data_IF_268295533348
#
_entry.id   IF_268295533348
#
_cell.length_a   1.000
_cell.length_b   1.000
_cell.length_c   1.000
_cell.angle_alpha   90.00
_cell.angle_beta   90.00
_cell.angle_gamma   90.00
#
_symmetry.space_group_name_H-M   'P 1'
#
loop_
_entity.id
_entity.type
_entity.pdbx_description
1 polymer ?
#
# COMPACT_ATOMS: atom_id res chain seq x y z
N UNK A 1 14.69 -15.09 -67.59
CA UNK A 1 16.16 -15.21 -68.01
C UNK A 1 16.56 -14.10 -66.68
N UNK A 2 16.86 -13.57 -65.68
CA UNK A 2 17.66 -12.91 -64.66
C UNK A 2 17.43 -11.81 -65.19
N UNK A 3 17.97 -10.48 -64.17
CA UNK A 3 17.73 -10.41 -62.79
C UNK A 3 17.27 -9.09 -62.31
N UNK A 4 16.83 -8.92 -61.37
CA UNK A 4 17.14 -7.49 -60.18
C UNK A 4 17.65 -6.66 -60.75
N UNK A 5 17.64 -5.03 -59.64
CA UNK A 5 16.82 -4.80 -58.39
C UNK A 5 16.93 -3.43 -58.53
N UNK A 6 15.70 -2.70 -57.58
CA UNK A 6 15.92 -1.69 -56.74
C UNK A 6 14.58 -0.78 -56.32
N UNK A 7 14.63 -1.11 -54.87
CA UNK A 7 13.81 -1.10 -54.11
C UNK A 7 13.37 0.52 -53.99
N UNK A 8 11.99 1.21 -53.33
CA UNK A 8 11.54 2.32 -53.29
C UNK A 8 10.76 2.30 -52.26
N UNK A 9 10.43 2.71 -50.87
CA UNK A 9 10.03 2.10 -49.49
C UNK A 9 8.67 3.20 -49.84
N UNK A 10 7.59 2.38 -49.49
CA UNK A 10 6.12 3.27 -48.73
C UNK A 10 5.90 2.85 -47.74
N UNK A 11 6.29 4.02 -46.72
CA UNK A 11 5.99 3.88 -45.44
C UNK A 11 5.73 4.86 -44.86
N UNK A 12 4.51 5.04 -43.52
CA UNK A 12 3.80 5.48 -43.41
C UNK A 12 2.40 5.84 -43.04
N UNK A 13 1.31 5.18 -42.71
CA UNK A 13 -0.08 5.41 -42.52
C UNK A 13 -0.37 4.95 -40.28
N UNK A 14 -0.47 5.63 -39.82
CA UNK A 14 -0.83 5.14 -38.58
C UNK A 14 0.03 4.99 -37.30
N UNK A 15 0.34 6.23 -36.67
CA UNK A 15 1.07 6.15 -35.49
C UNK A 15 1.37 8.21 -34.50
N UNK A 16 0.08 8.91 -35.03
CA UNK A 16 0.18 10.46 -34.51
C UNK A 16 -0.54 10.12 -33.83
N UNK A 17 -1.58 9.36 -33.56
CA UNK A 17 -3.10 9.97 -32.46
C UNK A 17 -3.17 9.24 -30.98
N UNK A 18 -2.27 8.76 -31.02
CA UNK A 18 -1.88 8.14 -29.47
C UNK A 18 -1.22 8.66 -28.42
N UNK A 19 -0.22 9.80 -29.04
CA UNK A 19 0.96 10.24 -27.76
C UNK A 19 0.39 11.27 -27.03
N UNK A 20 -0.31 11.79 -27.38
CA UNK A 20 -0.85 13.20 -26.41
C UNK A 20 -1.48 12.78 -24.90
N UNK A 21 -2.27 11.22 -25.59
CA UNK A 21 -3.49 10.72 -24.79
C UNK A 21 -2.17 10.12 -23.38
N UNK A 22 -1.33 9.42 -24.17
CA UNK A 22 -0.71 8.17 -23.64
C UNK A 22 0.61 8.90 -22.92
N UNK A 23 1.39 9.93 -23.14
CA UNK A 23 2.03 10.89 -22.42
C UNK A 23 0.81 11.46 -21.17
N UNK A 24 -0.26 11.68 -21.75
CA UNK A 24 -0.70 12.42 -20.19
C UNK A 24 -0.93 11.88 -19.28
N UNK A 25 -1.32 10.08 -19.61
CA UNK A 25 -1.80 9.52 -18.38
C UNK A 25 -0.31 8.74 -17.85
N UNK A 26 0.67 8.37 -18.23
CA UNK A 26 2.13 8.71 -17.91
C UNK A 26 2.47 9.92 -16.73
N UNK A 27 2.03 10.51 -17.48
CA UNK A 27 2.28 12.43 -16.19
C UNK A 27 1.77 12.25 -14.89
N UNK A 28 0.49 11.59 -15.00
CA UNK A 28 -0.50 11.10 -13.96
C UNK A 28 -0.41 9.96 -13.07
N UNK A 29 0.24 8.67 -13.47
CA UNK A 29 0.43 7.65 -12.72
C UNK A 29 1.79 8.21 -12.16
N UNK A 30 2.95 9.01 -12.92
CA UNK A 30 4.24 9.54 -11.83
C UNK A 30 3.63 10.70 -10.60
N UNK A 31 2.79 11.81 -11.03
CA UNK A 31 2.46 12.37 -9.96
C UNK A 31 1.87 11.93 -8.98
N UNK A 32 0.83 10.50 -8.97
CA UNK A 32 0.26 10.01 -7.91
C UNK A 32 1.20 9.30 -7.38
N UNK A 33 1.81 8.68 -8.01
CA UNK A 33 3.54 8.03 -7.21
C UNK A 33 3.82 8.50 -6.39
N UNK A 34 4.23 9.78 -7.04
CA UNK A 34 5.48 10.95 -6.05
C UNK A 34 4.38 11.43 -4.67
N UNK A 35 2.75 11.32 -4.78
CA UNK A 35 2.56 11.99 -3.96
C UNK A 35 2.12 11.08 -3.27
N UNK A 36 2.06 9.47 -3.62
CA UNK A 36 1.93 8.37 -2.45
C UNK A 36 3.23 8.27 -1.61
N UNK A 37 4.01 8.27 -2.78
CA UNK A 37 5.86 8.28 -1.38
C UNK A 37 5.67 9.03 -0.61
N UNK A 38 5.49 10.46 -1.01
CA UNK A 38 5.29 11.87 0.41
C UNK A 38 4.57 11.51 1.22
N UNK A 39 3.52 11.22 1.01
CA UNK A 39 1.97 10.64 1.97
C UNK A 39 2.61 9.42 2.87
N UNK A 40 3.07 8.82 2.32
CA UNK A 40 3.36 7.49 2.82
C UNK A 40 4.46 7.58 3.90
N UNK A 41 6.22 8.30 3.61
CA UNK A 41 6.98 8.71 4.24
C UNK A 41 6.48 9.49 5.29
N UNK A 42 5.84 10.14 5.02
CA UNK A 42 5.30 11.50 6.42
C UNK A 42 4.12 10.74 7.41
N UNK A 43 3.42 9.69 6.56
CA UNK A 43 2.75 9.00 7.83
C UNK A 43 3.57 8.21 8.14
N UNK A 44 4.59 7.20 8.27
CA UNK A 44 5.20 6.71 8.71
C UNK A 44 5.82 7.54 10.11
N UNK A 45 6.54 8.68 9.58
CA UNK A 45 7.05 9.37 10.57
C UNK A 45 6.33 10.70 11.82
N UNK A 46 5.30 10.45 11.01
CA UNK A 46 4.13 10.98 12.53
C UNK A 46 3.45 9.42 13.53
N UNK A 47 3.34 8.74 12.55
CA UNK A 47 2.91 7.23 13.54
C UNK A 47 3.80 7.14 14.48
N UNK A 48 4.83 7.38 14.03
CA UNK A 48 5.95 6.94 14.50
C UNK A 48 6.33 8.10 16.30
N UNK A 49 5.98 9.08 15.75
CA UNK A 49 6.18 10.22 16.81
C UNK A 49 5.17 9.78 17.67
N UNK A 50 3.97 9.75 17.03
CA UNK A 50 2.79 9.60 18.05
C UNK A 50 2.62 8.08 18.79
N UNK A 51 3.20 6.92 18.53
CA UNK A 51 3.61 5.91 19.17
C UNK A 51 4.58 5.74 19.78
N UNK A 52 5.69 6.57 19.59
CA UNK A 52 7.08 6.42 20.32
C UNK A 52 7.51 7.28 21.51
N UNK A 53 6.99 8.38 20.89
CA UNK A 53 7.96 10.10 21.39
C UNK A 53 6.35 10.32 22.62
N UNK A 54 4.97 10.28 22.06
CA UNK A 54 4.22 10.20 23.22
C UNK A 54 3.57 8.63 23.48
N UNK A 55 4.46 8.20 23.67
CA UNK A 55 4.11 6.29 24.21
C UNK A 55 3.20 6.38 23.82
N UNK A 56 2.30 6.23 23.43
CA UNK A 56 0.90 6.16 22.97
C UNK A 56 0.56 4.48 22.27
N UNK A 57 -0.06 3.76 23.28
CA UNK A 57 0.00 2.15 23.08
C UNK A 57 -1.39 1.87 22.97
N UNK A 58 -2.45 3.00 21.63
CA UNK A 58 -3.05 2.32 20.87
C UNK A 58 -3.65 2.62 19.77
N UNK A 59 -2.80 1.84 18.59
CA UNK A 59 -2.41 1.97 17.30
C UNK A 59 -3.78 1.75 16.23
N UNK A 60 -4.56 0.85 17.14
CA UNK A 60 -5.85 1.04 16.47
C UNK A 60 -6.83 2.14 16.45
N UNK A 61 -6.95 2.58 17.77
CA UNK A 61 -7.43 3.92 18.13
C UNK A 61 -6.85 5.30 17.18
N UNK A 62 -5.99 4.91 16.90
CA UNK A 62 -5.03 6.24 16.72
C UNK A 62 -5.83 6.47 14.88
N UNK A 63 -5.27 4.78 14.51
CA UNK A 63 -5.86 4.41 12.51
C UNK A 63 -7.46 4.72 12.63
N UNK A 64 -8.29 4.62 13.74
CA UNK A 64 -9.86 4.98 14.28
C UNK A 64 -9.84 6.29 14.07
N UNK A 65 -9.03 6.65 14.43
CA UNK A 65 -9.36 8.46 14.05
C UNK A 65 -8.76 9.05 13.16
N UNK A 66 -8.09 8.36 12.40
CA UNK A 66 -7.15 8.92 10.99
C UNK A 66 -8.30 8.93 10.25
N UNK A 67 -9.16 7.29 10.33
CA UNK A 67 -10.12 6.97 8.95
C UNK A 67 -11.41 8.13 9.28
N UNK A 68 -11.89 8.55 10.71
CA UNK A 68 -12.57 9.68 11.20
C UNK A 68 -12.33 10.95 10.70
N UNK A 69 -11.10 11.33 11.03
CA UNK A 69 -11.20 13.09 10.36
C UNK A 69 -11.17 12.79 8.76
N UNK A 70 -10.60 11.88 8.28
CA UNK A 70 -11.20 11.47 6.69
C UNK A 70 -12.35 11.38 6.23
N UNK A 71 -12.97 10.93 6.95
CA UNK A 71 -14.65 10.97 6.67
C UNK A 71 -15.30 12.12 7.01
N UNK A 72 -14.90 12.62 8.04
CA UNK A 72 -15.33 14.41 8.71
C UNK A 72 -14.96 15.19 7.51
N UNK A 73 -13.46 15.66 6.89
CA UNK A 73 -12.82 16.16 5.83
C UNK A 73 -13.67 16.15 4.53
N UNK A 74 -13.70 14.76 3.80
CA UNK A 74 -14.36 14.44 3.13
C UNK A 74 -16.12 15.19 3.01
N UNK A 75 -16.95 14.80 3.75
CA UNK A 75 -18.16 14.95 4.09
C UNK A 75 -18.35 16.71 3.86
N UNK A 76 -17.13 17.42 4.61
CA UNK A 76 -17.57 18.92 4.50
C UNK A 76 -17.70 19.67 3.44
N UNK A 77 -16.31 19.01 2.88
CA UNK A 77 -16.10 19.27 1.65
C UNK A 77 -16.85 18.89 0.54
N UNK A 78 -17.70 18.17 0.38
CA UNK A 78 -19.07 18.03 0.07
C UNK A 78 -20.52 18.83 -0.04
N UNK A 79 -20.11 18.84 1.24
CA UNK A 79 -21.74 19.65 1.59
C UNK A 79 -21.09 21.25 1.16
N UNK A 80 -19.91 21.46 1.05
CA UNK A 80 -19.29 23.22 1.06
C UNK A 80 -19.26 22.73 -0.62
N UNK A 81 -20.13 22.07 -1.27
CA UNK A 81 -19.99 21.98 -3.26
C UNK A 81 -18.37 21.83 -3.91
N UNK A 82 -17.23 21.85 -2.78
CA UNK A 82 -16.11 21.68 -3.11
C UNK A 82 -15.48 20.89 -4.27
N UNK A 83 -16.13 19.67 -3.88
CA UNK A 83 -15.96 18.27 -4.40
C UNK A 83 -17.36 17.59 -4.41
N UNK A 84 -18.09 16.50 -5.21
CA UNK A 84 -19.14 15.61 -5.90
C UNK A 84 -18.51 13.97 -5.03
N UNK A 85 -19.20 13.66 -4.29
CA UNK A 85 -18.78 12.04 -3.83
C UNK A 85 -20.34 11.68 -3.85
N UNK A 86 -20.12 10.10 -4.95
CA UNK A 86 -21.21 9.33 -4.72
C UNK A 86 -22.04 8.94 -2.90
N UNK A 87 -23.53 9.00 -3.50
CA UNK A 87 -23.55 8.40 -2.16
C UNK A 87 -23.75 7.46 -1.83
N UNK A 88 -23.88 7.13 -0.35
CA UNK A 88 -23.15 5.47 0.58
C UNK A 88 -24.84 4.73 -0.44
N UNK A 89 -24.79 3.94 -1.42
CA UNK A 89 -25.87 3.01 -1.73
C UNK A 89 -25.52 1.72 -0.84
N UNK A 90 -26.42 0.81 -0.31
CA UNK A 90 -26.07 -0.55 0.39
C UNK A 90 -25.22 -1.46 -0.83
N UNK A 91 -25.72 -1.61 -2.04
CA UNK A 91 -25.39 -1.96 -3.26
C UNK A 91 -23.60 -1.93 -3.54
N UNK A 92 -23.24 -0.55 -3.38
CA UNK A 92 -22.33 -0.15 -3.42
C UNK A 92 -21.09 -0.04 -2.14
N UNK A 93 -21.96 -0.40 -0.80
CA UNK A 93 -21.10 -0.78 0.66
C UNK A 93 -21.08 -2.39 0.60
N UNK A 94 -21.71 -3.32 -0.12
CA UNK A 94 -21.98 -4.64 0.17
C UNK A 94 -20.77 -5.13 -0.83
N UNK A 95 -20.48 -4.17 -2.18
CA UNK A 95 -19.37 -4.30 -3.12
C UNK A 95 -17.51 -4.06 -2.22
N UNK A 96 -18.19 -2.91 -1.80
CA UNK A 96 -16.43 -2.48 -1.13
C UNK A 96 -16.23 -3.32 0.67
N UNK A 97 -16.96 -4.00 0.80
CA UNK A 97 -17.01 -4.36 2.56
C UNK A 97 -15.84 -5.54 2.24
N UNK A 98 -16.05 -6.25 1.50
CA UNK A 98 -14.73 -7.25 1.16
C UNK A 98 -13.36 -6.87 1.58
N UNK A 99 -12.95 -5.39 0.73
CA UNK A 99 -12.08 -4.83 0.94
C UNK A 99 -11.43 -4.51 2.11
N UNK A 100 -12.23 -3.71 3.26
CA UNK A 100 -12.17 -3.47 4.43
C UNK A 100 -11.82 -4.53 5.52
N UNK A 101 -12.78 -6.07 5.02
CA UNK A 101 -12.58 -7.34 5.98
C UNK A 101 -11.14 -7.57 5.85
N UNK A 102 -10.38 -7.75 4.50
CA UNK A 102 -8.96 -8.56 4.44
C UNK A 102 -8.13 -6.74 4.94
N UNK A 103 -8.65 -5.76 5.14
CA UNK A 103 -7.84 -4.71 5.33
C UNK A 103 -7.66 -4.89 6.95
N UNK A 104 -8.36 -5.48 7.67
CA UNK A 104 -8.78 -5.67 9.12
C UNK A 104 -7.49 -7.07 9.03
N UNK A 105 -8.21 -8.41 8.25
CA UNK A 105 -7.38 -8.94 8.80
C UNK A 105 -5.90 -8.80 8.80
N UNK A 106 -5.62 -8.18 7.70
CA UNK A 106 -3.66 -7.45 7.26
C UNK A 106 -3.23 -6.53 8.81
N UNK A 107 -4.32 -5.84 9.52
CA UNK A 107 -4.09 -5.38 10.25
C UNK A 107 -3.37 -6.42 12.09
N UNK A 108 -4.30 -7.19 11.61
CA UNK A 108 -4.22 -8.13 13.21
C UNK A 108 -3.17 -9.27 12.69
N UNK A 109 -2.80 -9.58 11.32
CA UNK A 109 -1.83 -10.73 10.58
C UNK A 109 -0.38 -9.84 10.91
N UNK A 110 0.12 -8.50 10.70
CA UNK A 110 0.79 -7.68 11.07
C UNK A 110 0.91 -7.28 12.66
N UNK A 111 -0.20 -7.12 13.43
CA UNK A 111 0.35 -6.88 14.48
C UNK A 111 0.99 -7.87 15.44
N UNK A 112 0.03 -9.23 14.99
CA UNK A 112 0.83 -10.44 15.84
C UNK A 112 2.25 -10.95 14.98
N UNK A 113 2.76 -10.72 13.87
CA UNK A 113 4.35 -10.88 13.33
C UNK A 113 4.78 -9.92 13.85
N UNK A 114 5.01 -8.29 14.15
CA UNK A 114 5.63 -7.69 14.83
C UNK A 114 5.61 -8.03 16.33
N UNK A 115 5.28 -8.71 17.03
CA UNK A 115 5.00 -9.47 18.37
C UNK A 115 5.92 -10.20 18.65
N UNK A 116 6.65 -10.90 17.54
CA UNK A 116 7.71 -12.24 17.43
C UNK A 116 8.72 -12.50 16.78
N UNK A 117 8.91 -11.60 15.81
CA UNK A 117 9.63 -11.03 14.58
C UNK A 117 10.13 -9.66 14.50
N UNK A 118 11.21 -9.36 14.43
CA UNK A 118 11.89 -8.32 14.81
C UNK A 118 11.33 -7.00 13.17
N UNK A 119 11.30 -5.53 12.96
CA UNK A 119 10.54 -4.98 12.25
C UNK A 119 11.84 -5.40 10.58
N UNK A 120 12.75 -5.44 10.84
CA UNK A 120 13.96 -5.25 9.50
C UNK A 120 13.28 -7.02 8.86
N UNK A 121 13.21 -7.73 9.57
CA UNK A 121 12.79 -8.92 8.89
C UNK A 121 11.47 -9.13 8.49
N UNK A 122 10.41 -8.29 9.61
CA UNK A 122 9.13 -7.97 8.53
C UNK A 122 9.32 -7.00 7.23
N UNK A 123 10.28 -6.57 6.94
CA UNK A 123 10.46 -5.71 5.71
C UNK A 123 11.04 -6.50 4.63
N UNK A 124 11.84 -7.25 4.78
CA UNK A 124 12.45 -8.25 3.75
C UNK A 124 11.23 -9.13 3.57
N UNK A 125 10.40 -10.20 4.44
CA UNK A 125 9.82 -11.01 3.54
C UNK A 125 8.28 -10.53 3.40
N UNK A 126 7.88 -8.96 3.74
CA UNK A 126 6.94 -8.35 2.63
C UNK A 126 7.34 -7.73 1.65
N UNK A 127 8.83 -8.03 1.16
CA UNK A 127 8.80 -8.32 -0.51
C UNK A 127 7.92 -9.69 -1.36
N UNK A 128 7.91 -10.91 -0.28
CA UNK A 128 7.19 -11.76 -1.11
C UNK A 128 5.67 -11.33 -1.14
N UNK A 129 5.43 -10.28 -0.95
CA UNK A 129 3.82 -9.89 -0.93
C UNK A 129 4.21 -9.64 -2.75
N UNK A 130 5.15 -9.34 -3.09
CA UNK A 130 5.17 -8.71 -4.15
C UNK A 130 4.89 -9.57 -5.43
N UNK A 131 5.93 -11.06 -4.90
CA UNK A 131 5.27 -12.45 -5.67
C UNK A 131 4.25 -12.97 -6.18
N UNK A 132 3.35 -12.50 -4.73
CA UNK A 132 1.84 -12.87 -4.43
C UNK A 132 1.32 -12.05 -5.41
N UNK A 133 1.32 -11.25 -5.43
CA UNK A 133 0.67 -9.65 -6.15
C UNK A 133 0.96 -10.06 -7.61
N UNK A 134 1.97 -10.27 -7.84
CA UNK A 134 2.30 -10.82 -9.60
C UNK A 134 1.70 -11.71 -10.38
N UNK A 135 1.32 -12.64 -8.72
CA UNK A 135 1.16 -14.13 -9.47
C UNK A 135 -0.51 -13.77 -9.59
N UNK A 136 -1.26 -13.20 -8.44
CA UNK A 136 -2.11 -12.66 -8.40
C UNK A 136 -3.10 -11.87 -9.84
N UNK A 137 -2.38 -11.10 -9.80
CA UNK A 137 -2.35 -10.03 -11.03
C UNK A 137 -2.69 -10.93 -12.25
N UNK A 138 -1.69 -11.72 -12.57
CA UNK A 138 -1.85 -13.03 -13.99
C UNK A 138 -3.17 -13.85 -13.81
N UNK A 139 -3.43 -14.32 -12.76
CA UNK A 139 -4.52 -15.40 -12.10
C UNK A 139 -6.08 -14.10 -12.49
N UNK A 140 -6.06 -13.16 -11.82
CA UNK A 140 -7.10 -12.17 -12.03
C UNK A 140 -7.26 -11.18 -13.05
N UNK A 141 -6.66 -10.86 -13.57
CA UNK A 141 -6.30 -9.73 -14.91
C UNK A 141 -6.10 -10.26 -15.59
N UNK A 142 -5.75 -11.24 -15.72
CA UNK A 142 -5.02 -11.99 -17.38
C UNK A 142 -3.80 -11.31 -17.79
N UNK A 143 -2.73 -10.64 -16.85
CA UNK A 143 -1.75 -10.00 -17.63
C UNK A 143 -0.60 -10.77 -17.04
N UNK A 144 0.24 -10.83 -18.15
CA UNK A 144 1.71 -11.11 -18.74
C UNK A 144 2.58 -10.61 -18.25
N UNK A 145 3.69 -10.97 -17.68
CA UNK A 145 4.77 -10.21 -17.03
C UNK A 145 6.38 -10.65 -18.15
N UNK A 146 6.86 -9.67 -17.81
CA UNK A 146 8.42 -10.15 -18.58
C UNK A 146 9.55 -10.87 -17.95
N UNK A 147 10.11 -11.76 -18.68
CA UNK A 147 10.99 -12.26 -17.68
C UNK A 147 11.92 -11.64 -16.69
N UNK A 148 12.12 -10.68 -17.06
CA UNK A 148 13.32 -9.19 -16.13
C UNK A 148 12.36 -9.57 -14.95
N UNK A 149 11.07 -9.03 -14.81
CA UNK A 149 9.90 -8.95 -13.81
C UNK A 149 10.24 -10.28 -12.99
N UNK A 150 10.11 -11.77 -13.38
CA UNK A 150 10.50 -12.81 -12.52
C UNK A 150 11.52 -13.04 -12.24
N UNK A 151 12.55 -12.27 -12.68
CA UNK A 151 14.08 -12.94 -12.26
C UNK A 151 13.79 -11.65 -10.89
N UNK A 152 13.90 -10.64 -11.17
CA UNK A 152 13.50 -9.93 -9.82
C UNK A 152 12.93 -10.03 -8.71
N UNK A 153 11.45 -10.94 -8.65
CA UNK A 153 10.73 -11.20 -8.16
C UNK A 153 11.92 -12.73 -7.42
N UNK A 154 12.58 -13.61 -8.03
CA UNK A 154 12.81 -15.07 -7.95
C UNK A 154 13.99 -14.27 -7.11
N UNK A 155 14.86 -13.34 -7.04
CA UNK A 155 16.05 -12.27 -6.32
C UNK A 155 15.19 -12.06 -4.87
N UNK A 156 14.15 -11.70 -4.53
CA UNK A 156 13.42 -11.15 -3.63
C UNK A 156 13.21 -12.41 -2.56
N UNK A 157 13.10 -13.78 -3.31
CA UNK A 157 12.46 -15.05 -2.54
C UNK A 157 13.79 -15.50 -1.60
N UNK A 158 15.20 -15.39 -3.00
CA UNK A 158 16.28 -15.51 -2.01
C UNK A 158 16.50 -14.95 -0.82
N UNK A 159 16.40 -13.49 -0.94
CA UNK A 159 16.36 -12.64 0.20
C UNK A 159 15.75 -12.82 1.36
N UNK A 160 14.21 -13.20 1.11
CA UNK A 160 13.89 -13.83 2.25
C UNK A 160 14.32 -15.01 2.61
N UNK A 161 14.63 -15.63 2.40
CA UNK A 161 14.76 -17.09 2.47
C UNK A 161 16.27 -17.26 2.88
N UNK A 162 17.42 -16.30 2.87
CA UNK A 162 18.60 -16.07 3.46
C UNK A 162 18.59 -15.32 4.70
N UNK A 163 17.36 -14.37 4.64
CA UNK A 163 17.56 -13.51 5.72
C UNK A 163 16.36 -14.28 6.81
N UNK A 164 15.62 -15.26 6.43
CA UNK A 164 15.13 -16.40 7.41
C UNK A 164 16.12 -17.28 8.21
N UNK A 165 16.54 -18.09 7.15
CA UNK A 165 17.71 -19.04 7.78
C UNK A 165 18.93 -18.08 8.33
N UNK A 166 19.01 -17.05 8.68
CA UNK A 166 20.18 -16.55 9.14
C UNK A 166 19.98 -15.29 10.61
N UNK A 167 18.05 -15.60 10.77
CA UNK A 167 17.70 -14.60 11.90
C UNK A 167 18.37 -15.50 12.96
N UNK A 168 18.94 -15.23 13.62
CA UNK A 168 19.51 -14.98 15.00
C UNK A 168 17.92 -15.15 15.95
N UNK A 169 17.16 -15.14 15.86
CA UNK A 169 15.65 -14.62 16.59
C UNK A 169 15.05 -14.98 15.69
N UNK A 170 15.01 -16.54 15.23
CA UNK A 170 13.72 -17.21 14.29
C UNK A 170 12.39 -17.68 15.19
N UNK A 171 11.67 -17.13 14.63
CA UNK A 171 10.43 -17.79 15.40
C UNK A 171 9.17 -18.12 14.48
N UNK A 172 8.98 -19.28 14.52
CA UNK A 172 8.12 -20.32 13.60
C UNK A 172 6.47 -19.55 13.37
N UNK A 173 6.20 -19.60 14.55
CA UNK A 173 4.68 -18.22 14.83
C UNK A 173 4.92 -17.05 13.81
N UNK A 174 5.83 -15.99 14.21
CA UNK A 174 6.13 -14.91 13.91
C UNK A 174 6.03 -15.01 12.03
N UNK A 175 7.18 -16.10 11.44
CA UNK A 175 7.13 -16.02 10.46
C UNK A 175 5.88 -16.16 9.96
N UNK A 176 5.06 -16.97 10.27
CA UNK A 176 3.70 -17.75 9.90
C UNK A 176 2.27 -16.19 9.58
N UNK A 177 2.74 -15.37 10.76
CA UNK A 177 2.07 -14.55 10.73
C UNK A 177 2.33 -13.21 9.90
N UNK A 178 3.49 -13.63 9.46
CA UNK A 178 4.24 -12.56 8.34
C UNK A 178 3.53 -13.34 6.87
N UNK A 179 3.62 -14.72 6.98
CA UNK A 179 3.53 -15.01 5.53
C UNK A 179 1.67 -14.66 5.35
N UNK A 180 1.04 -15.05 6.26
CA UNK A 180 -0.47 -14.82 6.12
C UNK A 180 -0.82 -13.43 6.30
N UNK A 181 -0.04 -11.92 6.44
CA UNK A 181 0.06 -11.19 6.30
C UNK A 181 0.61 -10.90 4.59
N UNK A 182 1.49 -11.40 4.40
CA UNK A 182 2.00 -11.27 2.89
C UNK A 182 0.44 -11.56 2.04
N UNK A 183 0.12 -12.75 2.14
CA UNK A 183 -1.11 -13.02 1.61
C UNK A 183 -2.30 -12.17 1.83
N UNK A 184 -2.58 -11.96 2.79
CA UNK A 184 -3.85 -10.43 2.79
C UNK A 184 -3.40 -9.20 2.32
N UNK A 185 -1.88 -8.92 2.43
CA UNK A 185 -1.74 -7.70 1.65
C UNK A 185 -1.66 -7.56 0.60
N UNK A 186 -1.30 -8.47 -0.48
CA UNK A 186 -1.16 -9.29 -1.80
C UNK A 186 -3.22 -9.44 -2.19
N UNK A 187 -4.05 -9.77 -1.43
CA UNK A 187 -5.04 -9.29 -1.22
C UNK A 187 -5.74 -8.81 -1.41
N UNK A 188 -5.92 -7.96 -0.27
CA UNK A 188 -5.62 -6.10 -0.22
C UNK A 188 -5.59 -5.47 -1.85
N UNK A 189 -4.84 -5.34 -2.16
CA UNK A 189 -4.12 -4.69 -3.34
C UNK A 189 -5.01 -5.40 -4.85
N UNK A 190 -5.03 -6.23 -4.77
CA UNK A 190 -5.99 -7.04 -5.52
C UNK A 190 -6.85 -7.05 -5.72
N UNK A 191 -7.87 -7.55 -4.40
CA UNK A 191 -9.48 -7.05 -4.38
C UNK A 191 -10.09 -5.78 -4.53
N UNK A 192 -8.71 -4.62 -3.53
CA UNK A 192 -9.26 -3.41 -3.74
C UNK A 192 -9.22 -2.54 -5.59
N UNK A 193 -8.33 -3.47 -6.26
CA UNK A 193 -7.93 -3.06 -7.98
C UNK A 193 -9.36 -3.21 -8.62
N UNK A 194 -9.64 -4.90 -8.10
CA UNK A 194 -11.25 -5.13 -8.84
C UNK A 194 -12.04 -4.56 -8.37
N UNK A 195 -12.38 -4.07 -7.12
CA UNK A 195 -13.88 -3.70 -6.53
C UNK A 195 -13.42 -2.24 -7.29
N UNK A 196 -12.35 -1.03 -7.47
CA UNK A 196 -12.51 -0.10 -7.98
C UNK A 196 -13.22 -0.02 -9.57
N UNK A 197 -13.08 -1.36 -10.38
CA UNK A 197 -13.26 -1.53 -11.17
C UNK A 197 -15.10 -2.06 -11.62
N UNK A 198 -15.00 -2.91 -10.68
CA UNK A 198 -16.46 -3.63 -10.47
C UNK A 198 -17.31 -2.13 -9.72
N UNK A 199 -17.13 -1.79 -8.55
CA UNK A 199 -18.06 -0.58 -7.94
C UNK A 199 -18.57 0.62 -8.84
N UNK A 200 -17.99 0.83 -9.90
CA UNK A 200 -18.37 2.03 -11.70
C UNK A 200 -19.82 1.36 -11.92
N UNK A 201 -19.23 -0.03 -12.38
CA UNK A 201 -20.97 -0.46 -12.35
C UNK A 201 -22.07 -0.92 -11.75
N UNK A 202 -22.30 -0.15 -10.33
CA UNK A 202 -22.95 -0.12 -9.01
C UNK A 202 -23.07 1.18 -9.13
N UNK A 203 -22.00 1.97 -9.26
CA UNK A 203 -22.66 3.70 -8.67
C UNK A 203 -23.51 4.20 -9.90
N UNK A 204 -24.59 5.38 -9.19
CA UNK A 204 -25.48 5.73 -9.58
C UNK A 204 -24.94 6.68 -11.06
N UNK A 205 -23.76 7.35 -10.59
CA UNK A 205 -23.58 8.12 -11.48
C UNK A 205 -22.46 7.96 -12.69
N UNK A 206 -22.54 6.02 -12.44
CA UNK A 206 -21.52 5.76 -13.54
C UNK A 206 -20.34 5.87 -13.36
N UNK A 207 -19.84 6.75 -12.63
CA UNK A 207 -17.87 7.22 -12.00
C UNK A 207 -17.79 7.03 -11.01
N UNK A 208 -16.72 6.38 -10.36
CA UNK A 208 -16.50 6.58 -9.31
C UNK A 208 -15.02 7.11 -9.16
N UNK A 209 -15.15 8.25 -8.32
CA UNK A 209 -14.47 9.24 -8.06
C UNK A 209 -13.48 8.93 -6.97
N UNK A 210 -12.21 9.72 -6.54
CA UNK A 210 -10.90 9.21 -5.75
C UNK A 210 -11.83 9.37 -4.50
N UNK A 211 -12.41 10.75 -4.12
CA UNK A 211 -13.24 10.91 -3.07
C UNK A 211 -14.33 10.52 -2.89
N UNK A 212 -15.41 9.67 -3.08
CA UNK A 212 -16.03 8.92 -2.97
C UNK A 212 -15.12 7.29 -2.78
N UNK A 213 -14.41 7.31 -3.50
CA UNK A 213 -13.25 5.54 -2.77
C UNK A 213 -12.73 5.73 -1.67
N UNK A 214 -12.63 7.10 -0.96
CA UNK A 214 -11.75 7.59 0.17
C UNK A 214 -12.93 7.70 1.06
N UNK A 215 -14.16 7.83 0.45
CA UNK A 215 -14.88 8.09 1.66
C UNK A 215 -15.46 6.48 2.01
N UNK A 216 -15.89 5.62 1.29
CA UNK A 216 -16.35 4.70 1.09
C UNK A 216 -15.12 3.57 2.22
N UNK A 217 -14.17 3.75 1.94
CA UNK A 217 -12.78 2.85 3.04
C UNK A 217 -12.89 3.42 4.33
N UNK A 218 -12.78 4.62 4.39
CA UNK A 218 -12.60 5.17 5.53
C UNK A 218 -14.07 4.62 6.41
N UNK A 219 -15.05 5.18 5.84
CA UNK A 219 -16.21 4.68 6.59
C UNK A 219 -16.75 3.51 6.91
N UNK A 220 -16.26 2.58 6.16
CA UNK A 220 -16.65 1.05 6.19
C UNK A 220 -15.25 0.64 7.01
N UNK A 221 -13.80 0.81 7.44
CA UNK A 221 -13.03 1.02 8.27
C UNK A 221 -13.99 1.38 9.89
N UNK A 222 -14.28 2.45 10.18
CA UNK A 222 -14.76 3.28 11.54
C UNK A 222 -15.62 1.52 12.07
N UNK A 223 -16.28 0.97 11.78
CA UNK A 223 -16.62 0.23 12.50
C UNK A 223 -16.09 -1.01 12.70
N UNK A 224 -15.56 -1.73 12.10
CA UNK A 224 -14.69 -2.84 11.92
C UNK A 224 -13.43 -2.23 13.15
N UNK A 225 -12.92 -0.62 12.86
CA UNK A 225 -11.37 -0.73 13.79
C UNK A 225 -12.23 -0.02 14.96
N UNK A 226 -13.51 -0.22 15.23
CA UNK A 226 -14.09 -0.13 16.58
C UNK A 226 -14.55 -1.67 17.34
N UNK A 227 -14.59 -2.36 16.58
CA UNK A 227 -15.04 -3.66 16.89
C UNK A 227 -13.36 -4.07 17.16
N UNK A 228 -12.32 -4.05 16.40
CA UNK A 228 -10.59 -4.00 17.14
C UNK A 228 -10.30 -3.44 17.75
N UNK A 229 -10.55 -2.36 18.29
CA UNK A 229 -10.42 -1.48 19.30
C UNK A 229 -10.98 -2.30 20.82
N UNK A 230 -12.04 -2.63 20.59
CA UNK A 230 -12.23 -3.62 21.60
C UNK A 230 -11.94 -4.99 21.98
N UNK A 231 -12.02 -5.62 20.88
CA UNK A 231 -11.06 -6.66 20.96
C UNK A 231 -9.86 -7.10 21.62
N UNK A 232 -9.04 -6.02 21.10
CA UNK A 232 -7.42 -5.67 21.20
C UNK A 232 -7.24 -4.96 22.83
N UNK A 233 -8.19 -4.94 23.64
CA UNK A 233 -8.59 -3.78 24.78
C UNK A 233 -7.89 -2.46 25.00
N UNK A 234 -7.55 -1.74 23.68
CA UNK A 234 -7.26 -0.75 23.97
C UNK A 234 -8.03 0.29 24.50
N UNK A 235 -9.23 -0.07 24.77
CA UNK A 235 -10.47 0.96 25.44
C UNK A 235 -10.09 1.13 26.98
N UNK A 236 -9.67 0.31 27.93
CA UNK A 236 -8.65 -0.03 28.71
C UNK A 236 -8.14 1.17 29.10
N UNK A 237 -7.06 0.89 28.07
CA UNK A 237 -5.56 2.05 27.70
C UNK A 237 -6.29 3.32 27.66
N UNK A 238 -7.15 3.81 27.18
CA UNK A 238 -7.67 4.97 26.48
C UNK A 238 -8.45 6.14 27.71
N UNK A 239 -8.93 5.14 28.52
CA UNK A 239 -9.92 5.91 29.47
C UNK A 239 -8.97 6.22 30.55
N UNK A 240 -7.59 5.46 31.03
CA UNK A 240 -6.59 5.92 32.17
C UNK A 240 -5.38 7.36 31.16
N UNK A 241 -5.02 6.83 30.34
CA UNK A 241 -3.98 7.57 29.73
C UNK A 241 -4.43 9.08 29.49
N UNK A 242 -3.56 10.15 30.17
CA UNK A 242 -3.42 11.46 30.17
C UNK A 242 -3.39 12.31 29.28
N UNK A 243 -2.99 11.44 27.85
CA UNK A 243 -2.76 12.12 26.84
C UNK A 243 -3.83 12.87 26.08
N UNK A 244 -5.13 11.86 26.46
CA UNK A 244 -6.12 12.04 26.00
C UNK A 244 -7.12 13.78 26.32
N UNK A 245 -6.27 14.42 27.51
CA UNK A 245 -6.08 15.80 28.52
C UNK A 245 -5.62 16.78 28.08
N UNK A 246 -4.64 16.39 26.92
CA UNK A 246 -3.55 17.66 26.64
C UNK A 246 -4.03 17.96 25.22
N UNK A 247 -4.38 19.27 24.56
CA UNK A 247 -4.56 19.35 23.49
C UNK A 247 -3.33 20.31 22.66
N UNK A 248 -2.22 19.78 23.01
CA UNK A 248 -1.33 19.55 22.27
C UNK A 248 -1.45 18.41 21.43
N UNK A 249 -1.29 17.05 22.25
CA UNK A 249 -1.64 15.94 21.70
C UNK A 249 -2.49 15.23 20.71
N UNK A 250 -3.65 16.07 20.89
CA UNK A 250 -5.02 16.62 19.78
C UNK A 250 -4.36 17.20 18.76
N UNK A 251 -3.76 18.27 18.87
CA UNK A 251 -2.81 18.64 17.78
C UNK A 251 -2.27 18.15 16.72
N UNK A 252 -1.41 16.67 17.10
CA UNK A 252 -0.48 15.70 16.50
C UNK A 252 -1.01 14.98 15.59
N UNK A 253 -2.43 14.50 16.75
CA UNK A 253 -3.73 13.05 16.17
C UNK A 253 -4.19 13.98 14.78
N UNK A 254 -4.41 14.72 15.13
CA UNK A 254 -5.38 15.99 14.02
C UNK A 254 -4.59 15.79 12.43
N UNK A 255 -3.13 16.38 12.84
CA UNK A 255 -2.17 16.68 11.90
C UNK A 255 -1.84 14.83 11.27
N UNK A 256 -1.67 13.88 12.01
CA UNK A 256 -1.47 12.11 11.71
C UNK A 256 -3.10 12.01 11.06
N UNK A 257 -4.20 12.62 11.31
CA UNK A 257 -5.84 12.22 10.56
C UNK A 257 -5.59 12.78 8.78
N UNK A 258 -4.82 14.28 8.77
CA UNK A 258 -4.58 14.46 7.66
C UNK A 258 -3.97 14.33 6.70
N UNK A 259 -2.79 13.40 7.26
CA UNK A 259 -1.74 12.74 6.48
C UNK A 259 -2.55 11.38 6.33
N UNK A 260 -3.47 10.41 7.00
CA UNK A 260 -4.33 9.62 6.92
C UNK A 260 -4.99 9.69 5.60
N UNK A 261 -5.63 10.83 5.76
CA UNK A 261 -6.24 11.20 4.31
C UNK A 261 -5.87 11.42 3.18
N UNK A 262 -4.38 11.76 3.59
CA UNK A 262 -3.44 12.31 2.07
C UNK A 262 -2.84 10.80 1.67
N UNK A 263 -2.51 10.03 2.48
CA UNK A 263 -2.00 9.23 2.13
C UNK A 263 -3.62 7.66 1.50
N UNK A 264 -4.65 8.16 2.00
CA UNK A 264 -5.73 7.21 1.83
C UNK A 264 -5.93 8.24 0.27
N UNK A 265 -6.37 9.06 0.23
CA UNK A 265 -6.39 9.46 -1.48
C UNK A 265 -5.38 9.21 -1.97
N UNK A 266 -4.13 9.37 -1.95
CA UNK A 266 -2.77 9.05 -2.96
C UNK A 266 -2.92 8.00 -3.06
N UNK A 267 -3.02 7.12 -2.24
CA UNK A 267 -2.60 5.46 -2.65
C UNK A 267 -3.95 4.71 -3.44
N UNK A 268 -5.36 5.14 -3.29
CA UNK A 268 -6.54 4.99 -4.57
C UNK A 268 -5.81 5.73 -5.91
N UNK A 269 -5.60 7.34 -5.88
CA UNK A 269 -5.35 7.41 -6.97
C UNK A 269 -4.32 7.01 -7.98
N UNK A 270 -3.56 6.48 -7.09
CA UNK A 270 -1.90 5.80 -7.54
C UNK A 270 -2.23 4.52 -8.24
N UNK A 271 -3.57 3.85 -6.90
CA UNK A 271 -3.81 2.37 -7.96
C UNK A 271 -4.70 2.66 -8.76
N UNK A 272 -5.78 3.59 -8.98
CA UNK A 272 -6.56 4.01 -10.24
C UNK A 272 -5.86 4.00 -11.23
N UNK A 273 -4.70 4.43 -11.13
CA UNK A 273 -4.33 5.06 -12.50
C UNK A 273 -2.67 3.72 -12.78
N UNK A 274 -2.61 3.13 -12.03
CA UNK A 274 -1.81 1.98 -12.33
C UNK A 274 -2.13 0.13 -11.92
N UNK A 275 -1.63 -0.36 -11.37
CA UNK A 275 -2.33 -1.72 -11.66
C UNK A 275 -1.48 -2.45 -9.91
N UNK A 276 -2.18 -3.42 -9.44
CA UNK A 276 -1.86 -4.20 -8.04
C UNK A 276 -0.24 -4.28 -8.10
N UNK A 277 0.42 -4.93 -8.97
CA UNK A 277 1.89 -5.19 -8.68
C UNK A 277 3.34 -3.78 -8.99
N UNK A 278 2.23 -2.48 -9.60
CA UNK A 278 3.07 -1.51 -9.58
C UNK A 278 2.55 -0.76 -8.18
N UNK A 279 1.62 -0.82 -7.92
CA UNK A 279 1.35 -0.21 -6.44
C UNK A 279 2.06 -1.38 -4.96
N UNK A 280 1.70 -2.12 -5.52
CA UNK A 280 3.04 -3.37 -4.34
C UNK A 280 4.18 -2.72 -4.22
N UNK A 281 5.12 -2.84 -5.71
CA UNK A 281 6.21 -2.22 -5.75
C UNK A 281 6.53 -0.26 -5.03
N UNK A 282 5.58 0.04 -5.54
CA UNK A 282 6.16 1.80 -4.85
C UNK A 282 5.88 1.51 -3.23
N UNK A 283 5.16 0.66 -3.04
CA UNK A 283 4.73 0.38 -1.59
C UNK A 283 5.97 -0.09 -0.84
N UNK A 284 6.86 -1.29 -1.37
CA UNK A 284 7.98 -1.66 -1.03
C UNK A 284 9.36 -0.67 -1.31
N UNK A 285 9.37 -0.06 -2.28
CA UNK A 285 10.77 1.38 -1.76
C UNK A 285 10.04 1.94 -1.11
N UNK A 286 8.71 2.30 -0.59
CA UNK A 286 8.71 3.14 0.63
C UNK A 286 8.82 2.80 2.08
N UNK A 287 9.68 1.32 2.07
CA UNK A 287 9.85 1.07 3.35
C UNK A 287 11.64 0.71 3.39
N UNK A 288 11.78 1.05 1.93
CA UNK A 288 13.57 1.53 2.24
C UNK A 288 13.73 2.79 3.35
N UNK A 289 13.31 3.52 3.28
CA UNK A 289 13.45 4.49 4.21
C UNK A 289 13.53 4.41 5.98
N UNK A 290 12.36 3.52 6.09
CA UNK A 290 11.81 3.12 7.59
C UNK A 290 12.80 1.88 7.52
N UNK A 291 13.76 0.92 6.75
CA UNK A 291 14.66 -0.05 6.96
C UNK A 291 16.08 0.71 7.37
N UNK A 292 16.26 1.76 6.89
CA UNK A 292 17.44 2.66 7.01
C UNK A 292 17.14 3.28 8.80
N UNK A 293 16.06 3.94 8.65
CA UNK A 293 15.80 4.69 10.01
C UNK A 293 15.74 3.57 11.02
N UNK A 294 15.54 1.89 10.79
CA UNK A 294 15.41 1.27 11.81
C UNK A 294 16.65 0.79 11.96
N UNK A 295 16.99 0.33 11.52
CA UNK A 295 18.94 -0.55 11.76
C UNK A 295 19.36 0.96 12.53
N UNK A 296 19.60 2.29 11.79
CA UNK A 296 20.35 3.32 12.55
C UNK A 296 19.82 3.88 14.19
N UNK A 297 18.51 3.64 14.48
CA UNK A 297 17.75 4.05 15.15
C UNK A 297 17.73 3.59 16.62
N UNK A 298 16.99 1.91 15.80
CA UNK A 298 17.45 0.75 17.39
C UNK A 298 18.27 -0.13 17.48
N UNK A 299 19.30 0.01 16.90
CA UNK A 299 20.35 -0.60 17.15
C UNK A 299 20.25 -1.99 17.16
N UNK A 300 19.40 -2.51 16.29
CA UNK A 300 19.56 -3.90 16.55
C UNK A 300 20.11 -5.03 16.18
N UNK A 301 20.40 -5.72 17.27
CA UNK A 301 21.91 -6.83 16.91
C UNK A 301 21.50 -7.63 15.79
N UNK A 302 21.67 -7.24 14.63
CA UNK A 302 21.77 -7.81 13.14
C UNK A 302 23.22 -8.35 12.77
N UNK A 303 23.35 -9.98 12.89
CA UNK A 303 24.26 -10.46 12.20
C UNK A 303 25.02 -9.70 10.99
N UNK A 304 26.47 -9.90 10.38
CA UNK A 304 26.36 -9.49 9.03
C UNK A 304 25.97 -10.02 7.91
N UNK A 305 25.51 -11.38 8.36
CA UNK A 305 24.97 -12.27 7.34
C UNK A 305 23.31 -11.60 7.05
N UNK A 306 22.89 -11.26 8.22
CA UNK A 306 21.44 -10.76 8.13
C UNK A 306 21.09 -9.57 7.64
N UNK A 307 22.01 -8.74 8.08
CA UNK A 307 22.30 -7.35 7.12
C UNK A 307 22.55 -7.29 6.32
N UNK A 308 23.60 -8.36 5.27
CA UNK A 308 23.71 -8.49 3.82
C UNK A 308 22.27 -9.03 2.86
N UNK A 309 21.46 -10.07 3.67
CA UNK A 309 20.54 -10.82 3.10
C UNK A 309 19.70 -9.43 2.72
N UNK A 310 19.52 -8.20 4.16
CA UNK A 310 18.27 -7.19 4.27
C UNK A 310 18.71 -6.34 2.92
N UNK A 311 19.78 -5.81 2.65
CA UNK A 311 20.35 -5.07 1.75
C UNK A 311 19.82 -5.89 0.78
N UNK A 312 20.37 -6.79 0.40
CA UNK A 312 20.32 -7.94 -0.72
C UNK A 312 18.82 -7.71 -1.22
N UNK A 313 17.97 -8.26 -0.11
CA UNK A 313 16.18 -7.61 -1.17
C UNK A 313 15.81 -6.03 -1.14
N UNK A 314 16.48 -5.56 -0.55
CA UNK A 314 16.07 -3.78 -0.84
C UNK A 314 16.58 -3.43 -2.57
N UNK A 315 17.85 -4.24 -2.86
CA UNK A 315 18.23 -3.79 -4.15
C UNK A 315 17.21 -4.82 -4.62
N UNK A 316 16.97 -6.06 -4.80
CA UNK A 316 16.16 -6.69 -5.36
C UNK A 316 14.59 -5.82 -5.82
N UNK A 317 14.24 -5.51 -5.07
CA UNK A 317 12.78 -4.15 -4.83
C UNK A 317 12.95 -3.18 -5.54
N UNK A 318 14.70 -3.00 -5.59
CA UNK A 318 15.15 -1.63 -6.63
C UNK A 318 15.03 -2.26 -8.40
N UNK A 319 15.68 -3.13 -7.82
CA UNK A 319 15.54 -4.29 -9.87
C UNK A 319 14.31 -4.60 -9.81
N UNK A 320 13.58 -4.61 -9.42
CA UNK A 320 11.83 -5.34 -10.06
C UNK A 320 11.69 -3.44 -9.96
N UNK A 321 11.43 -2.60 -9.37
CA UNK A 321 11.33 -1.65 -9.86
C UNK A 321 11.66 -0.97 -11.27
N UNK A 322 12.96 -1.46 -11.50
CA UNK A 322 13.67 -1.14 -13.00
C UNK A 322 12.93 -1.89 -13.98
N UNK A 323 12.81 -3.20 -13.64
CA UNK A 323 12.30 -4.04 -14.42
C UNK A 323 10.63 -3.91 -14.90
N UNK A 324 10.04 -3.19 -13.94
CA UNK A 324 8.66 -3.09 -14.26
C UNK A 324 7.93 -1.81 -14.47
N UNK A 325 9.37 -0.88 -14.81
CA UNK A 325 9.42 0.35 -15.50
C UNK A 325 9.68 0.15 -17.16
N UNK A 326 10.45 -1.00 -17.05
CA UNK A 326 10.98 -1.05 -18.42
C UNK A 326 9.92 -1.93 -19.38
N UNK A 327 8.99 -2.72 -18.52
CA UNK A 327 7.67 -3.50 -19.12
C UNK A 327 7.15 -2.56 -19.48
N UNK A 328 6.29 -1.66 -19.12
CA UNK A 328 5.50 -0.22 -19.96
C UNK A 328 5.75 0.34 -21.15
N UNK A 329 7.20 0.34 -21.28
CA UNK A 329 8.27 0.87 -22.60
C UNK A 329 8.57 0.13 -23.74
#
# INVERSE_FOLDING_TARGET
>A
MKHDVVDLEDGKTGKSGDKPLQRKIHNRALLSGLAYCISSCSMILVNKFVLSSYNFNAGIFLMLYQNFVSVIIVVVLNLMGLITTEPLTLKLMKVWFPVNVIFVGMLITSMFSLKYINVAMVTVLKNVTNVITAVGEMYLFNKQHDNRVWAALFLMIISAVSGGITDLSFNAVGYAWQIANCFLTASYSLTLRKTMDTAKQVTQSGNLNEFSMVLLNNTLSLPLGLLLSFSFNEMDYLYQTPLLRLPGFWMVMTLSGLLGLAISFTSMWFLHQTGATTYSLVGSLNKIPLSIAGIVLFNVPTSLQNSASILFGLVAGVVFARAKMREKS
#
